data_IF_129412721883
#
_entry.id   IF_129412721883
#
_cell.length_a   1.000
_cell.length_b   1.000
_cell.length_c   1.000
_cell.angle_alpha   90.00
_cell.angle_beta   90.00
_cell.angle_gamma   90.00
#
_symmetry.space_group_name_H-M   'P 1'
#
loop_
_entity.id
_entity.type
_entity.pdbx_description
1 polymer ?
#
# COMPACT_ATOMS: atom_id res chain seq x y z
N UNK A 1 7.95 -3.79 22.67
CA UNK A 1 6.89 -4.81 22.32
C UNK A 1 7.77 -5.82 22.54
N UNK A 2 6.71 -6.85 23.76
CA UNK A 2 7.21 -8.24 23.55
C UNK A 2 6.63 -8.95 22.42
N UNK A 3 7.21 -10.19 22.36
CA UNK A 3 7.29 -11.53 21.81
C UNK A 3 5.23 -11.77 20.89
N UNK A 4 4.72 -11.83 22.60
CA UNK A 4 3.37 -12.00 22.52
C UNK A 4 2.15 -11.59 21.80
N UNK A 5 2.55 -9.94 22.06
CA UNK A 5 1.63 -8.71 21.47
C UNK A 5 1.95 -8.75 20.13
N UNK A 6 3.43 -8.51 19.73
CA UNK A 6 3.67 -8.38 18.42
C UNK A 6 3.01 -9.54 17.13
N UNK A 7 3.12 -11.01 17.81
CA UNK A 7 2.58 -11.85 17.27
C UNK A 7 1.23 -12.18 17.33
N UNK A 8 0.40 -11.48 18.15
CA UNK A 8 -1.26 -11.04 18.09
C UNK A 8 -1.34 -9.98 17.24
N UNK A 9 -1.02 -9.02 17.20
CA UNK A 9 -0.98 -7.81 16.12
C UNK A 9 -0.84 -8.54 14.45
N UNK A 10 0.23 -9.04 14.21
CA UNK A 10 0.44 -9.48 12.93
C UNK A 10 -0.58 -11.06 12.67
N UNK A 11 -0.66 -11.92 13.67
CA UNK A 11 -2.23 -12.40 13.00
C UNK A 11 -3.22 -11.80 13.03
N UNK A 12 -3.80 -10.87 13.76
CA UNK A 12 -4.71 -9.89 13.65
C UNK A 12 -4.54 -9.05 12.09
N UNK A 13 -4.19 -8.32 11.76
CA UNK A 13 -3.65 -8.00 10.43
C UNK A 13 -3.66 -8.88 9.37
N UNK A 14 -2.89 -9.82 9.66
CA UNK A 14 -3.00 -10.88 8.22
C UNK A 14 -4.38 -11.72 8.15
N UNK A 15 -5.31 -12.01 9.72
CA UNK A 15 -6.60 -12.19 8.97
C UNK A 15 -7.53 -11.25 9.11
N UNK A 16 -7.16 -9.85 9.14
CA UNK A 16 -7.88 -8.84 8.28
C UNK A 16 -7.62 -8.58 6.83
N UNK A 17 -6.74 -8.91 6.52
CA UNK A 17 -6.44 -9.18 4.85
C UNK A 17 -6.98 -9.88 4.56
N UNK A 18 -6.72 -10.96 4.97
CA UNK A 18 -7.29 -12.22 4.53
C UNK A 18 -9.02 -12.31 4.40
N UNK A 19 -10.01 -11.57 5.62
CA UNK A 19 -11.05 -11.56 6.30
C UNK A 19 -11.79 -10.66 5.15
N UNK A 20 -11.17 -9.61 4.82
CA UNK A 20 -11.62 -8.08 4.44
C UNK A 20 -11.26 -7.99 3.13
N UNK A 21 -10.28 -8.11 2.74
CA UNK A 21 -9.71 -8.05 1.26
C UNK A 21 -9.91 -9.09 0.26
N UNK A 22 -11.28 -9.73 0.27
CA UNK A 22 -12.25 -10.62 -0.43
C UNK A 22 -12.66 -9.60 -1.22
N UNK A 23 -12.58 -8.60 -1.58
CA UNK A 23 -13.57 -7.63 -2.16
C UNK A 23 -13.16 -7.43 -3.54
N UNK A 24 -13.81 -6.94 -4.93
CA UNK A 24 -13.31 -6.59 -6.21
C UNK A 24 -12.28 -5.18 -5.84
N UNK A 25 -10.77 -5.40 -6.52
CA UNK A 25 -9.87 -4.18 -6.70
C UNK A 25 -10.69 -3.33 -7.99
N UNK A 26 -11.59 -2.71 -7.48
CA UNK A 26 -11.79 -1.18 -7.96
C UNK A 26 -12.00 -1.34 -9.73
N UNK A 27 -13.01 -2.61 -10.20
CA UNK A 27 -12.78 -2.52 -11.49
C UNK A 27 -11.86 -3.38 -12.23
N UNK A 28 -10.44 -4.26 -11.67
CA UNK A 28 -9.90 -5.21 -11.92
C UNK A 28 -10.54 -6.57 -11.85
N UNK A 29 -9.89 -7.28 -12.32
CA UNK A 29 -10.61 -9.31 -12.09
C UNK A 29 -9.62 -9.81 -10.88
N UNK A 30 -9.34 -8.90 -9.65
CA UNK A 30 -8.66 -9.65 -8.92
C UNK A 30 -9.14 -8.93 -7.76
N UNK A 31 -8.77 -9.53 -6.61
CA UNK A 31 -9.09 -9.22 -5.19
C UNK A 31 -8.36 -8.45 -4.87
N UNK A 32 -8.67 -7.34 -3.27
CA UNK A 32 -7.71 -6.63 -2.86
C UNK A 32 -6.23 -7.36 -2.19
N UNK A 33 -6.62 -8.60 -2.05
CA UNK A 33 -6.01 -9.23 -1.16
C UNK A 33 -5.04 -9.41 -2.18
N UNK A 34 -5.03 -10.25 -3.16
CA UNK A 34 -4.62 -10.88 -4.52
C UNK A 34 -3.82 -9.93 -4.75
N UNK A 35 -3.97 -8.70 -4.97
CA UNK A 35 -3.46 -7.04 -5.67
C UNK A 35 -2.18 -7.05 -4.81
N UNK A 36 -2.34 -6.81 -3.33
CA UNK A 36 -1.33 -6.77 -2.10
C UNK A 36 -0.31 -7.71 -2.29
N UNK A 37 -0.66 -9.70 -2.51
CA UNK A 37 0.49 -10.10 -2.60
C UNK A 37 0.78 -10.47 -3.27
N UNK A 38 0.51 -10.30 -4.76
CA UNK A 38 1.12 -10.24 -5.87
C UNK A 38 2.14 -8.78 -5.58
N UNK A 39 1.96 -7.54 -5.45
CA UNK A 39 2.82 -6.50 -5.30
C UNK A 39 4.24 -7.20 -4.07
N UNK A 40 3.96 -7.56 -2.69
CA UNK A 40 4.41 -8.44 -1.97
C UNK A 40 5.52 -8.64 -2.08
N UNK A 41 4.87 -10.05 -3.45
CA UNK A 41 5.60 -11.46 -4.00
C UNK A 41 6.88 -10.38 -5.29
N UNK A 42 6.46 -9.47 -5.97
CA UNK A 42 7.41 -8.61 -6.56
C UNK A 42 8.42 -7.87 -5.86
N UNK A 43 7.64 -7.04 -4.55
CA UNK A 43 9.13 -7.20 -3.90
C UNK A 43 10.30 -7.34 -3.19
N UNK A 44 9.48 -8.67 -2.93
CA UNK A 44 10.38 -9.96 -2.43
C UNK A 44 11.52 -10.49 -3.71
N UNK A 45 10.89 -10.20 -4.48
CA UNK A 45 11.71 -11.24 -5.70
C UNK A 45 12.81 -9.88 -5.93
N UNK A 46 12.64 -8.99 -6.00
CA UNK A 46 13.36 -7.82 -6.26
C UNK A 46 14.47 -7.65 -4.99
N UNK A 47 14.50 -8.88 -4.08
CA UNK A 47 15.68 -8.50 -3.57
C UNK A 47 14.90 -7.45 -2.22
N UNK A 48 14.46 -6.52 -2.45
CA UNK A 48 13.90 -5.51 -1.21
C UNK A 48 13.47 -6.15 0.53
N UNK A 49 14.24 -4.67 0.90
CA UNK A 49 14.56 -5.37 2.61
C UNK A 49 13.33 -5.52 3.22
N UNK A 50 13.02 -6.41 3.72
CA UNK A 50 11.44 -6.68 4.92
C UNK A 50 10.60 -5.31 5.16
N UNK A 51 10.97 -4.46 5.09
CA UNK A 51 10.29 -3.21 5.48
C UNK A 51 9.70 -2.44 4.03
N UNK A 52 10.33 -2.93 3.22
CA UNK A 52 9.96 -2.69 1.48
C UNK A 52 8.69 -3.61 1.26
N UNK A 53 9.10 -4.93 1.82
CA UNK A 53 8.17 -5.54 1.24
C UNK A 53 7.07 -5.96 1.95
N UNK A 54 6.69 -5.59 3.17
CA UNK A 54 5.64 -5.41 4.25
C UNK A 54 5.21 -4.59 3.90
N UNK A 55 5.42 -2.68 3.36
CA UNK A 55 5.12 -1.98 2.39
C UNK A 55 4.01 -2.08 1.44
N UNK A 56 4.76 -3.03 0.35
CA UNK A 56 4.25 -3.56 -0.46
C UNK A 56 2.92 -4.19 -0.04
N UNK A 57 2.81 -5.16 0.54
CA UNK A 57 2.26 -6.22 0.96
C UNK A 57 0.80 -5.33 1.91
N UNK A 58 1.03 -4.00 2.35
CA UNK A 58 0.43 -3.60 3.38
C UNK A 58 -0.26 -2.14 2.53
N UNK A 59 0.65 -1.69 1.57
CA UNK A 59 -0.04 0.11 0.59
C UNK A 59 -1.57 0.50 0.81
N UNK A 60 -2.27 -0.87 0.60
CA UNK A 60 -3.76 -0.48 0.50
C UNK A 60 -4.60 -0.97 1.84
N UNK A 61 -3.78 -1.09 2.58
CA UNK A 61 -4.99 -1.75 3.66
C UNK A 61 -5.60 -0.83 4.27
N UNK A 62 -5.82 0.75 3.94
CA UNK A 62 -6.82 1.47 4.28
C UNK A 62 -7.87 1.15 3.39
N UNK A 63 -7.70 0.81 2.44
CA UNK A 63 -9.08 0.21 1.64
C UNK A 63 -9.37 -1.09 2.13
N UNK A 64 -9.02 -1.95 3.22
CA UNK A 64 -9.23 -3.47 3.18
C UNK A 64 -10.02 -3.36 4.86
N UNK A 65 -9.18 -2.95 5.23
CA UNK A 65 -9.75 -2.37 6.76
C UNK A 65 -11.30 -1.93 7.30
N UNK A 66 -11.97 -2.58 7.68
CA UNK A 66 -13.29 -2.26 8.17
C UNK A 66 -13.38 -0.47 8.83
N UNK A 67 -14.48 0.13 8.60
CA UNK A 67 -14.36 2.06 9.26
C UNK A 67 -14.28 1.62 10.25
N UNK A 68 -14.70 0.90 11.20
CA UNK A 68 -15.04 1.19 13.07
C UNK A 68 -13.44 1.10 13.51
N UNK A 69 -12.54 0.32 12.55
CA UNK A 69 -10.94 -0.04 13.31
C UNK A 69 -10.48 1.14 12.36
N UNK A 70 -11.13 2.49 12.00
CA UNK A 70 -10.21 3.56 11.96
C UNK A 70 -11.45 4.94 12.54
N UNK A 71 -12.21 4.39 12.94
CA UNK A 71 -13.14 5.64 13.45
C UNK A 71 -12.14 6.82 14.14
N UNK A 72 -10.93 6.84 14.85
CA UNK A 72 -10.11 7.51 15.23
C UNK A 72 -9.59 8.74 13.96
N UNK A 73 -8.89 7.96 13.48
CA UNK A 73 -8.25 8.71 11.97
C UNK A 73 -9.05 9.40 11.39
N UNK A 74 -10.25 8.62 10.71
CA UNK A 74 -11.63 9.18 10.30
C UNK A 74 -12.11 10.75 9.92
N UNK A 75 -11.81 11.13 11.13
CA UNK A 75 -12.85 12.38 11.59
C UNK A 75 -12.29 14.31 11.19
N UNK A 76 -10.89 13.35 10.37
CA UNK A 76 -10.13 14.43 9.34
C UNK A 76 -9.93 14.49 7.78
N UNK A 77 -10.71 13.35 7.21
CA UNK A 77 -11.11 12.85 6.11
C UNK A 77 -12.25 12.98 5.51
N UNK A 78 -12.48 14.11 4.29
CA UNK A 78 -14.31 14.29 3.56
C UNK A 78 -14.13 12.81 2.58
N UNK A 79 -15.37 12.37 2.94
CA UNK A 79 -15.78 11.15 1.63
C UNK A 79 -15.73 11.92 0.64
N UNK A 80 -15.77 10.81 -0.55
CA UNK A 80 -16.33 10.81 -1.95
C UNK A 80 -17.35 9.39 -2.50
N UNK A 81 -18.31 9.70 -3.15
CA UNK A 81 -19.15 9.08 -3.48
C UNK A 81 -18.89 8.12 -4.66
N UNK A 82 -17.55 8.27 -5.26
CA UNK A 82 -17.32 7.61 -6.28
C UNK A 82 -16.29 6.16 -5.84
N UNK A 83 -16.70 5.26 -7.22
CA UNK A 83 -16.14 4.13 -6.74
C UNK A 83 -14.68 3.88 -7.60
N UNK A 84 -13.74 5.01 -6.50
CA UNK A 84 -12.29 4.73 -7.07
C UNK A 84 -11.43 4.83 -5.65
N UNK A 85 -11.92 4.05 -4.90
CA UNK A 85 -11.91 3.20 -3.70
C UNK A 85 -11.91 4.74 -2.82
N UNK A 86 -11.54 4.54 -1.22
CA UNK A 86 -11.42 5.24 -0.16
C UNK A 86 -10.58 6.15 -0.12
N UNK A 87 -11.07 7.87 -0.28
CA UNK A 87 -10.25 8.84 -0.16
C UNK A 87 -9.16 9.02 1.20
N UNK A 88 -8.07 8.88 0.87
CA UNK A 88 -7.23 9.41 1.34
C UNK A 88 -6.81 7.65 2.24
N UNK A 89 -6.98 6.50 1.91
CA UNK A 89 -6.61 5.44 2.10
C UNK A 89 -5.13 4.56 2.17
N UNK A 90 -4.39 5.38 1.41
CA UNK A 90 -2.94 5.95 1.77
C UNK A 90 -2.56 6.07 3.48
N UNK A 91 -3.05 7.45 4.00
CA UNK A 91 -2.98 8.31 5.22
C UNK A 91 -3.73 7.65 6.15
N UNK A 92 -4.96 6.46 5.53
CA UNK A 92 -5.88 5.95 6.47
C UNK A 92 -4.50 4.23 6.95
N UNK A 93 -4.20 4.08 5.83
CA UNK A 93 -3.09 2.88 5.98
C UNK A 93 -2.11 3.25 7.29
N UNK A 94 -0.83 3.83 6.60
CA UNK A 94 -0.09 4.53 7.46
C UNK A 94 -0.04 4.92 9.06
N UNK A 95 -1.50 5.53 9.16
CA UNK A 95 -1.99 5.90 10.75
C UNK A 95 -2.45 5.13 11.13
N UNK A 96 -2.70 3.79 10.84
CA UNK A 96 -3.88 2.88 11.50
C UNK A 96 -2.15 1.51 11.79
N UNK A 97 -1.07 1.74 10.69
CA UNK A 97 -0.03 0.82 11.06
C UNK A 97 0.87 1.74 12.26
N UNK A 98 0.99 2.59 12.08
CA UNK A 98 1.44 3.47 13.03
C UNK A 98 0.99 3.13 14.34
N UNK A 99 -0.54 3.26 14.71
CA UNK A 99 -1.15 2.70 16.22
C UNK A 99 -0.85 1.09 16.38
N UNK A 100 -0.12 0.23 15.38
CA UNK A 100 0.18 -0.65 15.61
C UNK A 100 1.88 -1.06 15.97
N UNK A 101 2.63 -0.01 15.92
CA UNK A 101 4.15 0.20 16.41
C UNK A 101 4.91 -0.15 14.79
N UNK A 102 4.72 -0.07 13.98
CA UNK A 102 5.40 -0.21 12.89
C UNK A 102 6.06 1.12 12.18
N UNK A 103 7.26 0.81 11.97
CA UNK A 103 8.22 1.97 11.96
C UNK A 103 7.85 2.96 11.03
N UNK A 104 8.07 4.30 10.88
CA UNK A 104 8.08 5.50 10.69
C UNK A 104 8.47 5.18 8.64
N UNK A 105 9.22 4.30 8.70
CA UNK A 105 9.85 4.08 7.22
C UNK A 105 8.26 2.81 6.65
N UNK A 106 8.10 1.97 7.38
CA UNK A 106 6.95 1.19 6.66
C UNK A 106 5.85 2.56 6.50
N UNK A 107 5.33 3.05 7.44
CA UNK A 107 4.34 4.06 7.23
C UNK A 107 4.62 4.95 6.35
N UNK A 108 5.73 5.64 5.81
CA UNK A 108 6.17 6.27 4.96
C UNK A 108 5.71 6.00 3.66
N UNK A 109 6.32 4.55 3.66
CA UNK A 109 6.15 3.94 2.11
C UNK A 109 5.00 3.96 1.82
N UNK A 110 4.02 3.07 3.00
CA UNK A 110 2.43 2.81 2.70
C UNK A 110 1.93 3.97 2.04
N UNK A 111 2.08 5.41 2.96
CA UNK A 111 1.06 6.59 2.68
C UNK A 111 1.90 7.01 0.70
N UNK A 112 3.00 6.42 0.66
CA UNK A 112 3.68 7.29 -0.45
C UNK A 112 3.38 7.25 -1.86
N UNK A 113 2.46 5.80 -2.04
CA UNK A 113 1.78 4.95 -3.42
C UNK A 113 1.10 5.87 -4.33
N UNK A 114 0.25 6.73 -3.97
CA UNK A 114 -0.65 7.97 -4.40
C UNK A 114 0.22 8.93 -5.24
N UNK A 115 1.04 9.36 -3.61
CA UNK A 115 2.29 10.54 -4.37
C UNK A 115 3.25 9.87 -5.54
N UNK A 116 3.86 8.50 -5.42
CA UNK A 116 4.66 8.17 -6.22
C UNK A 116 4.31 7.88 -7.76
N UNK A 117 2.62 7.93 -7.80
CA UNK A 117 2.09 7.79 -8.88
C UNK A 117 2.24 9.08 -9.48
N UNK A 118 1.53 10.17 -8.98
CA UNK A 118 1.85 11.57 -9.60
C UNK A 118 3.22 12.07 -9.99
N UNK A 119 3.86 11.53 -9.16
CA UNK A 119 5.31 11.55 -9.44
C UNK A 119 5.60 10.87 -10.89
N UNK A 120 5.68 9.92 -10.65
CA UNK A 120 6.09 8.94 -12.30
C UNK A 120 5.62 9.20 -13.19
N UNK A 121 4.00 10.04 -13.05
CA UNK A 121 3.16 10.53 -14.26
C UNK A 121 3.86 12.05 -14.64
N UNK A 122 4.59 12.83 -13.40
CA UNK A 122 5.13 13.87 -14.20
C UNK A 122 6.54 14.12 -14.94
N UNK A 123 6.91 12.85 -14.36
CA UNK A 123 8.70 12.55 -14.94
C UNK A 123 8.71 11.47 -16.12
N UNK A 124 7.62 10.61 -16.34
CA UNK A 124 7.57 9.67 -17.47
C UNK A 124 6.67 9.98 -18.32
N UNK A 125 6.21 9.90 -19.42
CA UNK A 125 4.96 10.05 -20.42
C UNK A 125 5.40 8.52 -20.55
N UNK A 126 6.14 8.13 -20.64
CA UNK A 126 5.01 6.55 -20.98
C UNK A 126 4.69 5.96 -19.95
N UNK A 127 5.34 5.95 -18.54
CA UNK A 127 4.73 5.58 -17.79
C UNK A 127 2.73 6.17 -17.92
N UNK A 128 2.66 7.58 -17.73
CA UNK A 128 1.54 7.56 -17.63
C UNK A 128 0.45 7.22 -18.45
N UNK A 129 1.17 6.95 -19.87
CA UNK A 129 0.49 6.45 -21.13
C UNK A 129 0.01 4.80 -20.36
N UNK A 130 1.01 4.40 -19.71
CA UNK A 130 1.15 2.65 -19.09
C UNK A 130 -0.56 2.59 -18.13
N UNK A 131 -1.19 3.55 -17.14
CA UNK A 131 -1.63 3.61 -16.46
C UNK A 131 -2.86 2.51 -17.21
N UNK A 132 -3.73 1.94 -16.32
CA UNK A 132 -4.93 1.75 -16.48
C UNK A 132 -5.83 2.59 -16.50
N UNK A 133 -7.23 2.51 -16.85
CA UNK A 133 -8.34 3.52 -16.87
C UNK A 133 -8.51 3.89 -15.85
N UNK A 134 -8.74 3.00 -15.31
CA UNK A 134 -9.07 3.31 -13.52
C UNK A 134 -8.07 4.12 -12.75
N UNK A 135 -6.91 3.53 -12.88
CA UNK A 135 -5.65 4.65 -12.79
C UNK A 135 -5.67 6.03 -12.85
N UNK A 136 -5.67 6.18 -14.13
CA UNK A 136 -5.85 7.52 -14.79
C UNK A 136 -7.05 8.50 -14.15
N UNK A 137 -8.08 7.71 -13.98
CA UNK A 137 -9.49 8.32 -13.65
C UNK A 137 -9.50 8.59 -12.14
N UNK A 138 -8.85 7.87 -11.05
CA UNK A 138 -7.69 7.99 -9.84
C UNK A 138 -7.05 9.26 -9.37
N UNK A 139 -6.06 9.21 -10.60
CA UNK A 139 -4.93 10.49 -10.87
C UNK A 139 -5.58 12.04 -10.93
N UNK A 140 -6.53 12.36 -11.99
CA UNK A 140 -7.50 13.43 -11.56
C UNK A 140 -7.84 13.70 -10.70
N UNK A 141 -8.83 12.86 -9.65
CA UNK A 141 -9.16 13.17 -8.52
C UNK A 141 -8.02 13.32 -7.34
N UNK A 142 -6.76 12.51 -7.67
CA UNK A 142 -5.85 12.52 -6.59
C UNK A 142 -4.98 13.97 -6.75
N UNK A 143 -5.44 15.25 -7.51
CA UNK A 143 -4.35 16.37 -8.01
C UNK A 143 -3.77 16.06 -9.18
N UNK A 144 -3.64 14.95 -9.80
CA UNK A 144 -2.59 15.14 -11.20
C UNK A 144 -1.68 14.76 -10.87
N UNK A 145 -0.85 15.12 -11.96
CA UNK A 145 0.90 14.81 -12.02
C UNK A 145 1.31 16.08 -11.42
N UNK A 146 2.70 15.73 -10.07
CA UNK A 146 3.50 16.84 -9.36
C UNK A 146 3.78 18.05 -10.25
N UNK A 147 4.00 18.88 -9.88
CA UNK A 147 4.52 20.63 -10.97
C UNK A 147 5.23 21.08 -9.73
N UNK A 148 6.08 21.79 -9.77
CA UNK A 148 6.82 22.78 -9.34
C UNK A 148 7.27 22.36 -7.90
N UNK A 149 7.17 23.16 -6.76
CA UNK A 149 7.58 22.84 -5.91
C UNK A 149 7.80 21.18 -5.54
N UNK A 150 6.52 20.69 -5.47
CA UNK A 150 6.00 19.00 -5.15
C UNK A 150 6.53 18.16 -5.76
N UNK A 151 7.01 18.45 -6.99
CA UNK A 151 8.01 17.67 -7.54
C UNK A 151 9.26 17.69 -7.41
N UNK A 152 10.15 18.16 -7.04
CA UNK A 152 11.37 18.53 -6.24
C UNK A 152 11.49 18.20 -4.95
N UNK A 153 10.56 18.67 -3.52
CA UNK A 153 10.76 17.51 -2.79
C UNK A 153 10.59 16.08 -2.99
N UNK A 154 9.74 15.60 -3.92
CA UNK A 154 9.15 13.96 -3.92
C UNK A 154 11.01 13.52 -4.84
N UNK A 155 11.83 14.26 -5.42
CA UNK A 155 13.27 13.86 -6.01
C UNK A 155 14.15 13.86 -4.92
N UNK A 156 13.73 14.95 -4.14
CA UNK A 156 14.49 14.60 -2.99
C UNK A 156 14.44 13.91 -1.86
N UNK A 157 13.08 13.26 -1.70
CA UNK A 157 13.18 12.64 -0.76
C UNK A 157 14.37 11.22 -0.37
N UNK A 158 14.50 10.87 0.61
CA UNK A 158 15.89 9.76 0.60
C UNK A 158 15.40 8.52 0.08
N UNK A 159 13.68 8.34 0.65
CA UNK A 159 12.88 7.39 0.32
C UNK A 159 12.79 6.89 -1.14
N UNK A 160 12.20 8.33 -1.86
CA UNK A 160 12.02 8.35 -2.96
C UNK A 160 12.41 6.76 -4.37
N UNK A 161 13.60 6.29 -4.42
CA UNK A 161 13.42 4.82 -4.75
C UNK A 161 12.85 4.43 -4.48
N UNK A 162 12.16 3.80 -3.42
CA UNK A 162 11.64 2.60 -3.02
C UNK A 162 9.81 3.13 -3.19
N UNK A 163 9.94 4.19 -2.65
CA UNK A 163 8.86 4.78 -3.21
C UNK A 163 8.19 4.54 -4.29
N UNK A 164 8.94 4.95 -5.69
CA UNK A 164 8.61 4.60 -6.73
C UNK A 164 9.06 2.99 -7.52
N UNK A 165 9.61 2.12 -6.52
CA UNK A 165 9.79 0.88 -6.53
C UNK A 165 8.14 0.27 -6.07
N UNK A 166 7.98 0.76 -4.83
CA UNK A 166 6.43 0.16 -4.63
C UNK A 166 5.71 0.38 -5.35
N UNK A 167 5.96 1.60 -5.90
CA UNK A 167 4.57 2.16 -6.78
C UNK A 167 4.25 0.94 -8.38
N UNK A 168 5.47 0.87 -9.13
CA UNK A 168 5.54 -0.04 -9.99
C UNK A 168 5.37 -1.54 -9.67
N UNK A 169 6.10 -2.09 -8.56
CA UNK A 169 5.13 -3.20 -8.10
C UNK A 169 3.20 -3.20 -7.98
N UNK A 170 2.31 -2.15 -7.34
CA UNK A 170 1.44 -1.65 -7.18
C UNK A 170 0.84 -1.87 -8.81
N UNK A 171 1.42 -0.97 -9.36
CA UNK A 171 0.96 -1.22 -10.87
C UNK A 171 1.35 -2.25 -11.53
N UNK A 172 1.93 -3.33 -11.78
CA UNK A 172 2.24 -5.05 -11.85
C UNK A 172 1.49 -5.80 -11.68
N UNK A 173 1.09 -5.69 -10.20
CA UNK A 173 0.32 -6.38 -9.07
C UNK A 173 -1.57 -6.56 -10.02
N UNK A 174 -1.71 -6.90 -10.89
CA UNK A 174 -3.06 -7.45 -11.61
C UNK A 174 -3.25 -8.02 -12.39
N UNK A 175 -2.37 -9.46 -12.15
CA UNK A 175 -2.46 -10.51 -12.90
C UNK A 175 -3.47 -11.36 -12.71
N UNK A 176 -4.40 -12.02 -13.60
CA UNK A 176 -5.33 -12.97 -13.15
C UNK A 176 -4.53 -14.66 -12.93
N UNK A 177 -4.82 -15.67 -12.34
CA UNK A 177 -4.88 -16.51 -12.46
C UNK A 177 -3.16 -16.97 -12.25
N UNK A 178 -2.68 -16.51 -11.20
CA UNK A 178 -1.46 -16.50 -10.45
C UNK A 178 -1.52 -16.59 -9.21
N UNK A 179 -2.77 -17.45 -8.83
CA UNK A 179 -2.80 -17.78 -7.88
C UNK A 179 -1.81 -18.36 -6.71
N UNK A 180 -1.86 -19.53 -7.68
CA UNK A 180 -0.67 -21.14 -7.26
C UNK A 180 0.28 -20.56 -7.46
N UNK A 181 0.76 -19.39 -7.51
CA UNK A 181 2.51 -19.10 -7.92
C UNK A 181 2.96 -17.90 -6.66
N UNK A 182 2.02 -16.87 -6.18
CA UNK A 182 2.09 -16.10 -5.73
C UNK A 182 1.63 -16.56 -4.34
N UNK A 183 2.86 -16.65 -3.09
CA UNK A 183 2.74 -16.64 -1.67
C UNK A 183 1.83 -15.69 -0.88
N UNK A 184 1.27 -16.85 -0.26
CA UNK A 184 -0.14 -16.36 0.89
C UNK A 184 0.50 -15.73 2.46
N UNK A 185 -0.63 -14.76 2.12
CA UNK A 185 -0.46 -13.65 3.61
C UNK A 185 0.26 -14.21 4.75
N UNK A 186 0.20 -15.27 5.01
CA UNK A 186 0.86 -15.93 6.15
C UNK A 186 2.37 -16.22 5.73
N UNK A 187 2.53 -16.06 4.78
CA UNK A 187 4.15 -16.17 4.41
C UNK A 187 5.16 -15.21 4.80
N UNK A 188 4.44 -13.85 4.95
CA UNK A 188 4.91 -12.54 5.65
C UNK A 188 4.71 -12.64 7.18
N UNK A 189 4.31 -13.70 7.79
CA UNK A 189 4.23 -13.69 9.09
C UNK A 189 5.20 -12.93 10.04
N UNK A 190 5.92 -13.84 9.82
CA UNK A 190 7.75 -13.71 10.82
C UNK A 190 7.70 -12.69 10.48
N UNK A 191 8.10 -12.50 9.37
CA UNK A 191 8.54 -11.05 9.13
C UNK A 191 8.23 -9.75 9.48
N UNK A 192 7.06 -9.66 9.74
CA UNK A 192 5.84 -8.86 10.64
C UNK A 192 6.20 -8.67 11.93
N UNK A 193 6.35 -9.92 12.46
CA UNK A 193 6.75 -9.82 14.02
C UNK A 193 7.78 -9.50 13.99
N UNK A 194 8.80 -10.22 13.59
CA UNK A 194 10.31 -9.69 13.39
C UNK A 194 10.14 -7.85 13.72
N UNK A 195 9.55 -7.31 12.50
CA UNK A 195 9.41 -5.99 12.12
C UNK A 195 9.08 -5.27 13.42
N UNK A 196 7.80 -5.60 14.11
CA UNK A 196 7.56 -5.33 15.26
C UNK A 196 8.25 -5.35 16.42
N UNK A 197 9.18 -6.08 16.98
CA UNK A 197 9.86 -6.38 17.67
C UNK A 197 11.03 -5.38 17.59
N UNK A 198 11.32 -5.31 16.35
CA UNK A 198 12.53 -4.19 16.43
C UNK A 198 12.47 -2.78 16.85
N UNK A 199 11.07 -2.32 16.46
CA UNK A 199 10.43 -0.93 16.72
C UNK A 199 10.29 -0.26 17.96
N UNK A 200 10.54 -1.36 19.06
CA UNK A 200 10.38 -1.15 20.35
C UNK A 200 11.88 -1.34 21.30
#
# INVERSE_FOLDING_TARGET
MNQQSAKEKAEALIGALEKYGQGDYIGESISQLEHCLQAAHQAHKADARDELVIAALLHDIGQIIPLESTKEVRMNLRESAENVGRVGHEAIGASYLRSLGFSETVCRLVNSHVAAKRYLTATNQGYYESLSTASQKSLAFQGGPFRGADLGTFEEDPLRDEMVSLRLWDDAAKLEGIEAITPRAGVYLDMIIEHLLCET
#
